data_IF_666996167476
#
_entry.id   IF_666996167476
#
_cell.length_a   1.000
_cell.length_b   1.000
_cell.length_c   1.000
_cell.angle_alpha   90.00
_cell.angle_beta   90.00
_cell.angle_gamma   90.00
#
_symmetry.space_group_name_H-M   'P 1'
#
loop_
_entity.id
_entity.type
_entity.pdbx_description
1 polymer ?
#
# COMPACT_ATOMS: atom_id res chain seq x y z
N UNK A 1 -17.26 12.95 3.92
CA UNK A 1 -17.91 12.14 5.22
C UNK A 1 -19.24 13.14 5.75
N UNK A 2 -18.90 14.60 5.84
CA UNK A 2 -19.95 15.23 6.59
C UNK A 2 -20.80 15.42 5.90
N UNK A 3 -21.16 15.27 4.57
CA UNK A 3 -21.79 15.19 3.46
C UNK A 3 -23.47 14.24 3.69
N UNK A 4 -22.79 13.19 3.47
CA UNK A 4 -23.38 11.85 3.96
C UNK A 4 -24.02 11.77 5.29
N UNK A 5 -23.54 12.43 6.37
CA UNK A 5 -23.89 12.17 7.79
C UNK A 5 -25.22 13.45 7.84
N UNK A 6 -24.30 14.54 7.07
CA UNK A 6 -25.29 15.25 7.18
C UNK A 6 -26.72 15.31 6.48
N UNK A 7 -26.75 14.70 4.58
CA UNK A 7 -27.92 14.37 3.95
C UNK A 7 -28.99 13.46 4.85
N UNK A 8 -27.70 12.63 5.29
CA UNK A 8 -28.56 10.99 5.36
C UNK A 8 -29.47 11.30 7.03
N UNK A 9 -29.04 12.38 8.42
CA UNK A 9 -29.71 12.60 9.09
C UNK A 9 -31.19 13.12 8.46
N UNK A 10 -30.56 14.49 8.12
CA UNK A 10 -31.69 14.82 7.69
C UNK A 10 -33.14 14.53 7.25
N UNK A 11 -32.81 13.73 6.48
CA UNK A 11 -33.39 12.52 5.62
C UNK A 11 -34.73 11.43 6.72
N UNK A 12 -33.65 11.07 7.55
CA UNK A 12 -34.06 10.55 8.59
C UNK A 12 -34.65 11.21 9.56
N UNK A 13 -34.70 12.57 9.47
CA UNK A 13 -35.51 13.23 10.67
C UNK A 13 -36.92 13.54 9.67
N UNK A 14 -36.72 14.19 8.75
CA UNK A 14 -37.69 14.66 8.11
C UNK A 14 -39.01 14.02 7.30
N UNK A 15 -38.55 12.66 6.79
CA UNK A 15 -38.89 11.32 6.26
C UNK A 15 -39.36 10.10 7.15
N UNK A 16 -38.28 9.79 7.73
CA UNK A 16 -38.00 8.54 8.39
C UNK A 16 -37.17 7.77 8.11
N UNK A 17 -37.63 6.27 8.06
CA UNK A 17 -36.36 5.32 7.41
C UNK A 17 -36.69 5.27 6.24
N UNK A 18 -38.19 5.47 5.80
CA UNK A 18 -38.63 5.43 4.02
C UNK A 18 -37.56 6.24 3.55
N UNK A 19 -37.75 7.79 3.77
CA UNK A 19 -37.22 8.41 3.23
C UNK A 19 -35.61 8.60 2.82
N UNK A 20 -35.38 7.73 3.90
CA UNK A 20 -33.58 7.76 4.47
C UNK A 20 -33.24 6.75 3.17
N UNK A 21 -33.99 5.60 3.17
CA UNK A 21 -33.94 4.58 2.19
C UNK A 21 -33.99 4.78 0.55
N UNK A 22 -35.03 5.06 0.23
CA UNK A 22 -35.80 5.80 -0.88
C UNK A 22 -34.68 6.84 -1.51
N UNK A 23 -34.09 7.86 -0.57
CA UNK A 23 -32.91 8.41 -1.08
C UNK A 23 -31.34 7.91 -1.38
N UNK A 24 -31.17 7.06 -0.50
CA UNK A 24 -29.88 6.40 -0.38
C UNK A 24 -30.06 5.27 -1.54
N UNK A 25 -30.90 4.43 -1.45
CA UNK A 25 -30.89 3.50 -2.52
C UNK A 25 -30.87 4.20 -4.06
N UNK A 26 -31.50 5.61 -4.63
CA UNK A 26 -30.84 6.01 -5.93
C UNK A 26 -29.96 5.70 -6.41
N UNK A 27 -29.81 5.03 -7.23
CA UNK A 27 -28.84 4.77 -8.35
C UNK A 27 -28.68 6.61 -9.17
N UNK A 28 -29.85 6.80 -9.73
CA UNK A 28 -30.35 8.09 -10.17
C UNK A 28 -30.79 9.21 -9.71
N UNK A 29 -29.94 10.31 -9.34
CA UNK A 29 -30.99 11.58 -9.11
C UNK A 29 -31.24 12.39 -10.44
N UNK A 30 -32.48 12.66 -10.65
CA UNK A 30 -33.28 13.08 -11.86
C UNK A 30 -33.84 14.34 -10.88
N UNK A 31 -32.81 15.42 -10.32
CA UNK A 31 -32.70 16.81 -10.01
C UNK A 31 -32.69 17.77 -10.98
N UNK A 32 -33.17 18.37 -11.41
CA UNK A 32 -33.06 19.68 -12.32
C UNK A 32 -32.18 20.96 -11.50
N UNK A 33 -31.52 20.75 -10.54
CA UNK A 33 -30.34 21.88 -10.02
C UNK A 33 -29.28 21.44 -9.74
N UNK A 34 -29.04 20.00 -10.69
CA UNK A 34 -27.41 19.35 -10.38
C UNK A 34 -26.95 19.84 -12.03
N UNK A 35 -27.57 20.52 -12.82
CA UNK A 35 -27.22 20.36 -14.56
C UNK A 35 -26.65 21.89 -14.91
N UNK A 36 -26.23 22.39 -13.80
CA UNK A 36 -25.60 23.93 -13.76
C UNK A 36 -24.07 24.06 -13.56
N UNK A 37 -23.40 22.70 -13.77
CA UNK A 37 -22.01 22.47 -13.59
C UNK A 37 -21.72 22.52 -15.01
N UNK A 38 -20.37 23.27 -15.51
CA UNK A 38 -20.17 23.25 -17.25
C UNK A 38 -19.69 21.88 -17.71
N UNK A 39 -19.32 21.30 -16.45
CA UNK A 39 -18.50 19.84 -16.96
C UNK A 39 -19.24 18.34 -17.08
N UNK A 40 -20.85 18.72 -16.51
CA UNK A 40 -22.53 18.01 -16.95
C UNK A 40 -22.75 17.58 -17.78
N UNK A 41 -22.23 18.62 -18.85
CA UNK A 41 -23.06 18.74 -20.31
C UNK A 41 -21.83 17.90 -20.67
N UNK A 42 -20.73 17.78 -20.94
CA UNK A 42 -20.35 17.13 -21.77
C UNK A 42 -20.24 15.29 -21.31
N UNK A 43 -20.52 14.75 -20.81
CA UNK A 43 -21.04 13.43 -20.58
C UNK A 43 -22.34 12.96 -20.27
N UNK A 44 -23.40 13.54 -21.17
CA UNK A 44 -24.82 12.85 -20.95
C UNK A 44 -24.41 11.27 -22.09
N UNK A 45 -24.52 10.55 -21.43
CA UNK A 45 -26.35 10.29 -21.60
C UNK A 45 -26.95 9.82 -20.34
N UNK A 46 -28.08 9.68 -19.72
CA UNK A 46 -29.43 9.74 -19.31
C UNK A 46 -29.43 9.59 -17.64
N UNK A 47 -28.03 9.19 -17.37
CA UNK A 47 -27.76 9.37 -15.34
C UNK A 47 -26.96 10.01 -15.27
N UNK A 48 -26.63 11.06 -15.09
CA UNK A 48 -25.65 12.17 -14.86
C UNK A 48 -26.06 12.94 -13.91
N UNK A 49 -26.46 12.45 -12.34
CA UNK A 49 -26.73 12.99 -11.02
C UNK A 49 -26.03 12.39 -10.29
N UNK A 50 -25.60 12.81 -9.11
CA UNK A 50 -25.02 11.94 -8.03
C UNK A 50 -25.65 11.15 -7.75
N UNK A 51 -24.86 10.12 -7.36
CA UNK A 51 -25.77 8.43 -7.07
C UNK A 51 -25.83 8.37 -5.90
N UNK A 52 -26.29 8.33 -4.45
CA UNK A 52 -26.88 8.63 -3.33
C UNK A 52 -25.92 6.77 -2.89
N UNK A 53 -26.66 5.83 -3.80
CA UNK A 53 -26.10 4.55 -3.82
C UNK A 53 -24.77 4.36 -3.91
N UNK A 54 -24.40 4.74 -4.49
CA UNK A 54 -22.72 4.48 -4.64
C UNK A 54 -22.20 5.64 -3.57
N UNK A 55 -22.20 6.68 -3.11
CA UNK A 55 -21.99 7.37 -2.10
C UNK A 55 -22.08 6.57 -0.43
N UNK A 56 -23.27 5.59 -0.42
CA UNK A 56 -22.95 4.88 0.30
C UNK A 56 -21.84 4.04 0.49
N UNK A 57 -21.84 3.28 -0.34
CA UNK A 57 -21.36 2.59 -0.52
C UNK A 57 -20.33 2.98 -0.35
N UNK A 58 -19.07 3.72 -1.13
CA UNK A 58 -18.20 4.20 -0.62
C UNK A 58 -18.15 4.88 1.00
N UNK A 59 -18.93 5.22 1.47
CA UNK A 59 -18.94 5.84 2.96
C UNK A 59 -18.90 4.52 3.96
N UNK A 60 -19.47 3.62 3.57
CA UNK A 60 -19.24 1.86 4.05
C UNK A 60 -17.80 1.86 3.92
N UNK A 61 -16.90 1.54 2.71
CA UNK A 61 -15.80 1.29 3.07
C UNK A 61 -14.72 2.00 2.95
N UNK A 62 -14.63 3.60 3.56
CA UNK A 62 -14.08 4.47 4.38
C UNK A 62 -14.02 3.83 6.18
N UNK A 63 -15.60 3.85 6.69
CA UNK A 63 -15.53 3.44 7.56
C UNK A 63 -14.46 1.89 7.99
N UNK A 64 -14.94 1.30 7.51
CA UNK A 64 -13.64 -0.05 7.15
C UNK A 64 -12.32 0.16 7.20
N UNK A 65 -12.57 1.05 6.54
CA UNK A 65 -11.01 1.60 6.20
C UNK A 65 -10.14 2.41 7.24
N UNK A 66 -11.34 3.70 7.96
CA UNK A 66 -10.64 3.93 9.39
C UNK A 66 -10.62 3.41 10.08
N UNK A 67 -11.19 2.37 10.62
CA UNK A 67 -11.61 1.44 11.61
C UNK A 67 -10.07 0.33 11.40
N UNK A 68 -9.89 -0.36 10.40
CA UNK A 68 -8.87 -0.81 10.10
C UNK A 68 -7.82 -0.67 10.41
N UNK A 69 -7.65 1.33 10.05
CA UNK A 69 -6.48 2.28 10.05
C UNK A 69 -5.95 2.48 11.68
N UNK A 70 -7.24 2.22 12.79
CA UNK A 70 -6.67 2.58 14.27
C UNK A 70 -5.03 1.87 14.36
N UNK A 71 -4.47 2.76 15.80
CA UNK A 71 -2.95 2.07 16.22
C UNK A 71 -3.21 1.03 16.25
N UNK A 72 -4.87 0.62 17.63
CA UNK A 72 -4.80 -0.39 17.86
C UNK A 72 -4.94 -2.02 17.05
N UNK A 73 -5.50 -1.65 16.24
CA UNK A 73 -5.84 -2.95 15.09
C UNK A 73 -4.39 -3.20 14.57
N UNK A 74 -3.81 -2.25 13.99
CA UNK A 74 -2.65 -2.00 13.33
C UNK A 74 -1.68 -2.82 14.12
N UNK A 75 -1.32 -2.38 15.83
CA UNK A 75 -0.38 -2.95 16.85
C UNK A 75 -0.55 -4.57 16.90
N UNK A 76 -1.82 -4.71 16.94
CA UNK A 76 -2.50 -6.24 17.01
C UNK A 76 -3.02 -7.26 15.88
N UNK A 77 -2.88 -6.43 15.08
CA UNK A 77 -3.01 -7.35 13.99
C UNK A 77 -2.29 -6.48 12.24
N UNK A 78 -1.16 -6.49 12.19
CA UNK A 78 -0.93 -6.11 10.91
C UNK A 78 -1.50 -6.48 9.45
N UNK A 79 -1.45 -8.08 9.66
CA UNK A 79 -2.36 -8.42 8.56
C UNK A 79 -3.61 -8.10 8.09
N UNK A 80 -4.41 -7.75 8.90
CA UNK A 80 -5.51 -7.48 8.91
C UNK A 80 -5.84 -5.74 9.07
N UNK A 81 -5.10 -4.95 9.30
CA UNK A 81 -5.03 -3.59 8.96
C UNK A 81 -4.16 -3.69 7.53
N UNK A 82 -3.23 -4.53 6.64
CA UNK A 82 -2.99 -4.46 5.23
C UNK A 82 -4.38 -4.90 4.79
N UNK A 83 -4.83 -5.60 4.91
CA UNK A 83 -5.89 -6.25 4.51
C UNK A 83 -7.24 -5.00 4.18
N UNK A 84 -7.65 -4.60 4.75
CA UNK A 84 -8.58 -3.90 4.95
C UNK A 84 -8.25 -2.48 4.50
N UNK A 85 -6.33 -2.38 4.94
CA UNK A 85 -6.34 -1.03 3.84
C UNK A 85 -6.10 -1.34 3.01
N UNK A 86 -6.21 -2.12 2.10
CA UNK A 86 -6.97 -2.59 0.12
C UNK A 86 -7.83 -1.88 0.16
N UNK A 87 -9.10 -1.91 1.05
CA UNK A 87 -10.37 -1.68 0.78
C UNK A 87 -10.38 0.24 -0.06
N UNK A 88 -9.08 0.55 0.11
CA UNK A 88 -9.28 2.39 -0.52
C UNK A 88 -9.29 2.29 -1.85
N UNK A 89 -9.33 1.60 -2.69
CA UNK A 89 -9.22 1.17 -3.87
C UNK A 89 -11.15 1.07 -4.57
N UNK A 90 -11.59 0.43 -3.04
CA UNK A 90 -12.86 0.00 -3.74
C UNK A 90 -13.42 1.75 -3.18
N UNK A 91 -13.30 2.12 -1.95
CA UNK A 91 -14.13 3.35 -1.59
C UNK A 91 -13.49 4.27 -2.69
N UNK A 92 -12.38 4.49 -3.44
CA UNK A 92 -12.28 5.43 -4.64
C UNK A 92 -13.12 5.25 -5.67
N UNK A 93 -13.22 3.93 -6.36
CA UNK A 93 -14.04 3.50 -7.57
C UNK A 93 -15.52 4.24 -6.94
N UNK A 94 -16.00 3.41 -5.73
CA UNK A 94 -17.47 4.16 -5.74
C UNK A 94 -17.49 5.10 -5.31
N UNK A 95 -16.42 6.27 -4.93
CA UNK A 95 -16.09 7.67 -4.51
C UNK A 95 -16.61 8.37 -6.26
N UNK A 96 -15.74 8.06 -6.66
CA UNK A 96 -15.70 8.52 -8.31
C UNK A 96 -16.82 8.07 -9.02
N UNK A 97 -18.15 6.96 -9.21
CA UNK A 97 -19.42 6.38 -9.36
C UNK A 97 -20.83 7.43 -8.57
N UNK A 98 -20.00 7.98 -7.34
CA UNK A 98 -21.10 8.55 -6.77
C UNK A 98 -21.33 10.01 -7.09
N UNK A 99 -19.67 10.81 -7.48
CA UNK A 99 -19.91 11.47 -8.31
C UNK A 99 -18.58 11.90 -9.39
N UNK A 100 -19.23 11.92 -10.31
CA UNK A 100 -18.25 11.25 -11.47
C UNK A 100 -17.57 12.78 -12.15
N UNK A 101 -17.57 14.16 -11.34
CA UNK A 101 -16.35 15.03 -11.50
C UNK A 101 -15.58 15.08 -10.52
N UNK A 102 -15.21 13.89 -9.53
CA UNK A 102 -14.40 13.40 -8.57
C UNK A 102 -13.44 12.91 -9.30
N UNK A 103 -13.38 12.11 -11.14
CA UNK A 103 -12.60 12.10 -11.36
C UNK A 103 -11.59 12.80 -11.68
N UNK A 104 -12.20 13.41 -12.52
CA UNK A 104 -11.03 14.88 -12.78
C UNK A 104 -9.92 15.01 -11.42
N UNK A 105 -10.10 15.22 -10.65
CA UNK A 105 -9.46 15.68 -9.20
C UNK A 105 -8.53 14.30 -9.02
N UNK A 106 -9.08 12.79 -9.18
CA UNK A 106 -8.26 11.80 -8.57
C UNK A 106 -7.57 11.44 -10.11
N UNK A 107 -7.93 11.73 -10.93
CA UNK A 107 -7.21 11.20 -12.02
C UNK A 107 -5.61 11.10 -12.10
N UNK A 108 -5.21 12.59 -11.64
CA UNK A 108 -3.61 12.86 -11.49
C UNK A 108 -2.89 11.97 -10.57
N UNK A 109 -3.88 11.64 -9.16
CA UNK A 109 -3.05 10.70 -8.66
C UNK A 109 -3.06 9.08 -8.79
N UNK A 110 -4.50 8.84 -9.65
CA UNK A 110 -4.01 7.55 -10.30
C UNK A 110 -3.39 7.22 -11.04
N UNK A 111 -2.94 8.27 -11.94
CA UNK A 111 -2.00 8.25 -12.89
C UNK A 111 -0.82 7.72 -12.34
N UNK A 112 -0.04 8.65 -11.62
CA UNK A 112 0.67 8.37 -10.59
C UNK A 112 0.81 6.94 -9.83
N UNK A 113 0.02 6.63 -9.08
CA UNK A 113 -0.06 5.53 -8.90
C UNK A 113 0.00 3.90 -9.27
N UNK A 114 -0.46 4.55 -10.85
CA UNK A 114 -0.41 3.07 -11.56
C UNK A 114 0.82 3.24 -12.30
N UNK A 115 1.95 4.41 -13.27
CA UNK A 115 2.64 4.52 -12.98
C UNK A 115 3.65 4.21 -11.68
N UNK A 116 3.39 4.28 -10.56
CA UNK A 116 4.41 3.66 -9.79
C UNK A 116 4.45 2.00 -9.57
N UNK A 117 3.27 1.87 -9.24
CA UNK A 117 2.94 0.36 -9.65
C UNK A 117 3.77 -0.63 -10.35
N UNK A 118 3.69 0.03 -12.09
CA UNK A 118 3.83 -0.57 -12.86
C UNK A 118 5.61 -0.33 -12.85
N UNK A 119 6.26 0.58 -12.52
CA UNK A 119 7.84 0.58 -11.95
C UNK A 119 8.18 -0.38 -11.20
N UNK A 120 7.20 -0.57 -10.18
CA UNK A 120 7.46 -1.17 -8.74
C UNK A 120 7.36 -2.81 -9.53
N UNK A 121 6.57 -3.20 -9.84
CA UNK A 121 6.36 -4.53 -10.92
C UNK A 121 7.87 -4.93 -11.89
N UNK A 122 8.31 -3.64 -12.38
CA UNK A 122 9.53 -3.82 -13.31
C UNK A 122 10.73 -4.32 -12.76
N UNK A 123 10.87 -3.66 -11.78
CA UNK A 123 11.91 -4.12 -10.55
C UNK A 123 11.58 -4.80 -9.38
N UNK A 124 10.86 -5.62 -9.66
CA UNK A 124 10.67 -7.28 -9.16
C UNK A 124 11.66 -8.16 -9.26
N UNK A 125 12.48 -9.05 -8.79
CA UNK A 125 13.45 -9.79 -9.56
C UNK A 125 13.37 -10.91 -8.59
N UNK A 126 13.79 -11.76 -9.20
CA UNK A 126 14.10 -13.36 -7.76
C UNK A 126 15.37 -13.72 -7.79
N UNK A 127 15.83 -13.35 -6.37
CA UNK A 127 17.03 -13.84 -6.49
C UNK A 127 17.37 -14.83 -5.66
N UNK A 128 18.71 -14.91 -5.76
CA UNK A 128 19.05 -16.60 -4.97
C UNK A 128 20.09 -15.70 -4.06
N UNK A 129 19.63 -15.72 -2.93
CA UNK A 129 20.39 -14.95 -1.62
C UNK A 129 21.32 -16.08 -0.71
N UNK A 130 22.77 -15.63 -0.60
CA UNK A 130 23.16 -16.60 0.56
C UNK A 130 22.77 -16.24 2.09
N UNK A 131 22.72 -16.96 2.86
CA UNK A 131 22.32 -16.80 4.13
C UNK A 131 23.12 -17.08 5.23
N UNK A 132 23.43 -15.84 6.33
CA UNK A 132 24.66 -16.25 7.35
C UNK A 132 24.37 -16.17 8.57
N UNK A 133 23.84 -17.21 9.47
CA UNK A 133 22.88 -17.33 10.53
C UNK A 133 24.23 -16.71 11.62
N UNK A 134 24.45 -15.61 12.54
CA UNK A 134 25.27 -15.16 13.43
C UNK A 134 24.30 -15.81 14.82
N UNK A 135 23.84 -16.93 15.15
CA UNK A 135 23.28 -17.14 16.41
C UNK A 135 22.04 -17.57 16.73
N UNK A 136 20.99 -17.64 16.95
CA UNK A 136 19.90 -18.70 16.46
C UNK A 136 18.44 -17.49 16.50
N UNK A 137 18.90 -15.97 16.50
CA UNK A 137 18.13 -15.08 16.75
C UNK A 137 18.61 -13.45 15.73
N UNK A 138 20.04 -13.96 14.90
CA UNK A 138 20.65 -13.29 13.83
C UNK A 138 20.93 -14.12 12.50
N UNK A 139 20.33 -13.66 11.64
CA UNK A 139 20.37 -13.88 10.08
C UNK A 139 20.65 -13.08 9.05
N UNK A 140 22.04 -12.89 8.81
CA UNK A 140 22.17 -11.87 7.64
C UNK A 140 22.04 -12.52 6.26
N UNK A 141 21.14 -11.82 5.37
CA UNK A 141 20.57 -12.10 4.35
C UNK A 141 21.85 -11.33 3.50
N UNK A 142 22.36 -11.75 2.74
CA UNK A 142 23.29 -11.53 1.48
C UNK A 142 22.43 -11.12 0.18
N UNK A 143 22.42 -9.96 -0.62
CA UNK A 143 21.78 -9.51 -1.88
C UNK A 143 22.08 -9.48 -3.06
N UNK A 144 22.80 -9.97 -3.87
CA UNK A 144 23.08 -9.09 -4.93
C UNK A 144 22.99 -8.66 -5.86
N UNK A 145 23.50 -6.99 -5.86
CA UNK A 145 22.96 -5.94 -6.38
C UNK A 145 23.81 -5.10 -7.48
N UNK A 146 24.01 -6.31 -8.82
CA UNK A 146 24.70 -5.95 -9.99
C UNK A 146 24.42 -5.01 -10.66
N UNK A 147 25.44 -3.73 -10.68
CA UNK A 147 25.34 -2.45 -11.59
C UNK A 147 24.77 -1.13 -10.37
N UNK A 148 25.18 -1.49 -9.27
CA UNK A 148 25.09 -0.82 -8.40
C UNK A 148 26.43 -0.41 -7.70
N UNK A 149 26.70 0.36 -7.09
CA UNK A 149 27.69 0.65 -6.43
C UNK A 149 27.82 0.19 -4.52
N UNK A 150 28.58 -0.43 -4.27
CA UNK A 150 28.58 -0.44 -2.28
C UNK A 150 28.03 0.97 -1.77
N UNK A 151 28.76 2.14 -2.50
CA UNK A 151 28.18 3.71 -1.50
C UNK A 151 26.39 4.42 -2.03
N UNK A 152 26.04 3.56 -3.21
CA UNK A 152 24.47 3.68 -3.35
C UNK A 152 23.82 2.88 -2.45
N UNK A 153 24.37 1.28 -2.11
CA UNK A 153 23.35 0.76 -1.35
C UNK A 153 23.64 0.95 0.26
N UNK A 154 24.41 1.63 0.67
CA UNK A 154 24.32 2.32 1.91
C UNK A 154 23.33 2.85 2.08
N UNK A 155 22.35 2.40 3.24
CA UNK A 155 21.44 3.37 3.45
C UNK A 155 19.62 3.24 3.01
N UNK A 156 19.88 2.47 1.66
CA UNK A 156 18.91 2.17 1.30
C UNK A 156 18.07 1.06 1.67
N UNK A 157 16.50 0.57 1.26
CA UNK A 157 16.03 -0.20 2.26
C UNK A 157 15.91 -1.32 0.72
N UNK A 158 15.50 -2.69 0.73
CA UNK A 158 15.09 -3.61 0.60
C UNK A 158 13.40 -3.89 0.99
N UNK A 159 12.58 -4.13 -0.09
CA UNK A 159 11.33 -5.41 0.23
C UNK A 159 11.61 -6.57 -0.20
N UNK A 160 11.67 -7.21 1.23
CA UNK A 160 11.37 -8.61 0.63
C UNK A 160 10.70 -9.42 0.96
N UNK A 161 9.92 -10.58 -0.27
CA UNK A 161 9.52 -11.43 0.05
C UNK A 161 9.80 -12.84 -0.11
N UNK A 162 9.33 -14.09 0.86
CA UNK A 162 9.23 -15.24 0.26
C UNK A 162 7.90 -16.23 0.03
N UNK A 163 7.41 -16.37 -0.67
CA UNK A 163 6.34 -17.01 -0.92
C UNK A 163 6.05 -18.11 -0.13
N UNK A 164 7.63 -19.23 0.46
CA UNK A 164 7.54 -20.00 1.12
C UNK A 164 6.35 -19.64 2.68
N UNK A 165 7.00 -18.21 2.73
CA UNK A 165 6.14 -17.89 4.17
C UNK A 165 5.13 -16.85 4.32
N UNK A 166 5.32 -15.95 3.11
CA UNK A 166 4.16 -14.92 3.16
C UNK A 166 3.97 -14.49 1.81
N UNK A 167 2.74 -14.15 1.35
CA UNK A 167 3.05 -13.49 -0.03
C UNK A 167 2.94 -11.74 0.50
N UNK A 168 3.14 -11.28 1.59
CA UNK A 168 3.42 -10.16 1.64
C UNK A 168 4.59 -9.51 1.97
N UNK A 169 5.07 -8.29 1.13
CA UNK A 169 6.47 -7.54 0.88
C UNK A 169 6.88 -7.10 2.27
N UNK A 170 8.12 -7.38 2.87
CA UNK A 170 8.56 -6.87 4.52
C UNK A 170 9.90 -5.81 4.16
N UNK A 171 9.84 -4.66 4.38
CA UNK A 171 11.04 -3.61 4.70
C UNK A 171 11.84 -4.00 5.29
N UNK A 172 13.32 -3.93 4.51
CA UNK A 172 14.30 -4.03 5.70
C UNK A 172 15.15 -2.89 4.68
N UNK A 173 16.03 -2.67 6.02
CA UNK A 173 17.23 -1.52 5.94
C UNK A 173 18.65 -1.91 5.67
N UNK A 174 19.16 -1.60 4.79
CA UNK A 174 20.37 -2.42 4.15
C UNK A 174 21.61 -1.52 5.51
N UNK A 175 21.87 -2.82 6.00
CA UNK A 175 23.27 -2.60 7.69
C UNK A 175 24.12 -2.19 6.90
N UNK A 176 24.79 -2.77 5.76
CA UNK A 176 26.08 -2.54 4.91
C UNK A 176 26.22 -3.18 3.29
N UNK A 177 27.12 -2.96 2.78
CA UNK A 177 27.23 -3.99 1.48
C UNK A 177 29.27 -4.04 1.15
N UNK A 178 29.24 -4.98 0.75
CA UNK A 178 30.52 -5.42 0.30
C UNK A 178 31.03 -5.61 -0.64
N UNK A 179 31.60 -5.28 -1.74
CA UNK A 179 32.62 -5.70 -2.93
C UNK A 179 32.56 -7.12 -3.02
N UNK A 180 32.22 -7.84 -3.96
CA UNK A 180 32.76 -9.30 -4.02
C UNK A 180 33.35 -9.26 -5.84
N UNK A 181 34.27 -10.22 -6.04
CA UNK A 181 34.16 -10.63 -7.74
C UNK A 181 32.91 -10.50 -7.94
N UNK A 182 32.13 -11.03 -7.71
CA UNK A 182 30.43 -11.40 -8.81
C UNK A 182 29.91 -9.64 -8.84
N UNK A 183 30.19 -8.73 -8.33
CA UNK A 183 30.12 -7.75 -8.04
C UNK A 183 29.64 -7.38 -6.11
N UNK A 184 29.31 -5.98 -6.03
CA UNK A 184 28.77 -5.75 -4.45
C UNK A 184 27.14 -6.42 -4.50
N UNK A 185 26.99 -6.83 -3.18
CA UNK A 185 26.41 -8.07 -2.33
C UNK A 185 26.20 -6.67 -0.95
N UNK A 186 24.66 -6.28 -1.61
CA UNK A 186 23.92 -5.84 -0.12
C UNK A 186 23.64 -6.56 1.22
N UNK A 187 24.10 -6.27 2.62
CA UNK A 187 24.13 -7.24 3.64
C UNK A 187 22.64 -6.64 4.19
N UNK A 188 21.83 -7.41 4.95
CA UNK A 188 20.61 -7.54 5.49
C UNK A 188 20.43 -8.02 6.64
N UNK A 189 20.20 -7.49 7.68
CA UNK A 189 20.67 -8.23 9.23
C UNK A 189 19.03 -8.49 9.61
N UNK A 190 18.51 -9.66 9.51
CA UNK A 190 17.00 -9.81 9.84
C UNK A 190 16.99 -10.69 11.54
N UNK A 191 16.58 -9.99 12.34
CA UNK A 191 16.36 -9.94 13.58
C UNK A 191 14.68 -10.86 13.80
N UNK A 192 15.17 -12.13 14.68
CA UNK A 192 13.90 -12.57 15.35
C UNK A 192 13.70 -11.99 16.80
N UNK A 193 12.29 -10.93 16.33
CA UNK A 193 12.34 -9.77 17.71
C UNK A 193 11.50 -10.34 18.50
N UNK A 194 10.66 -11.13 18.36
CA UNK A 194 9.64 -12.27 19.30
C UNK A 194 10.29 -13.07 20.13
N UNK A 195 11.17 -13.17 20.19
CA UNK A 195 11.39 -14.59 21.27
C UNK A 195 11.15 -16.09 20.96
N UNK A 196 11.46 -16.01 19.53
CA UNK A 196 10.75 -17.24 18.36
C UNK A 196 9.15 -17.60 18.81
N UNK A 197 8.50 -16.54 18.82
CA UNK A 197 6.89 -16.44 18.73
C UNK A 197 6.69 -17.16 17.21
N UNK A 198 6.41 -18.03 17.13
CA UNK A 198 5.89 -18.84 15.90
C UNK A 198 4.83 -17.57 15.02
N UNK A 199 4.80 -18.00 13.92
CA UNK A 199 4.00 -16.80 12.75
C UNK A 199 4.51 -15.58 12.94
N UNK A 200 5.93 -15.25 13.38
CA UNK A 200 6.37 -14.05 12.40
C UNK A 200 7.57 -14.41 11.18
N UNK A 201 6.99 -13.60 10.28
CA UNK A 201 7.60 -13.51 9.21
C UNK A 201 9.23 -13.77 9.22
N UNK A 202 9.59 -12.93 9.81
CA UNK A 202 11.42 -13.41 10.15
C UNK A 202 11.99 -14.37 11.21
N UNK A 203 10.94 -14.69 11.94
CA UNK A 203 11.37 -16.33 12.79
C UNK A 203 11.15 -17.29 11.45
N UNK A 204 10.26 -17.14 10.52
CA UNK A 204 10.07 -18.12 9.60
C UNK A 204 11.67 -18.37 8.61
N UNK A 205 11.64 -16.90 8.13
CA UNK A 205 13.09 -16.81 7.50
C UNK A 205 13.84 -17.20 8.50
N UNK A 206 14.55 -16.87 9.63
CA UNK A 206 15.61 -17.50 10.43
C UNK A 206 15.61 -19.68 10.67
N UNK A 207 14.23 -19.94 9.97
CA UNK A 207 14.28 -21.34 10.47
C UNK A 207 14.78 -21.76 9.01
N UNK A 208 13.92 -20.99 7.82
CA UNK A 208 14.42 -21.41 6.50
C UNK A 208 15.61 -21.25 6.31
N UNK A 209 16.49 -20.44 7.10
CA UNK A 209 17.85 -19.51 6.80
C UNK A 209 18.60 -21.18 7.48
N UNK A 210 18.03 -21.79 8.88
CA UNK A 210 18.95 -22.94 9.77
C UNK A 210 18.72 -24.28 8.62
N UNK A 211 18.31 -24.54 7.14
CA UNK A 211 17.61 -25.67 6.85
C UNK A 211 18.56 -25.52 5.29
N UNK A 212 19.05 -24.63 5.07
CA UNK A 212 19.83 -24.11 3.88
C UNK A 212 20.61 -23.06 3.69
N UNK A 213 21.74 -23.04 2.85
CA UNK A 213 22.86 -21.85 2.84
C UNK A 213 22.14 -20.83 1.91
N UNK A 214 21.25 -20.65 1.10
CA UNK A 214 21.07 -20.28 0.12
C UNK A 214 19.22 -20.21 -0.09
N UNK A 215 18.48 -19.18 -0.24
CA UNK A 215 17.28 -18.81 0.08
C UNK A 215 17.00 -18.29 -1.45
N UNK A 216 15.35 -18.25 -1.84
CA UNK A 216 15.16 -17.74 -3.03
C UNK A 216 14.18 -16.42 -2.68
N UNK A 217 14.43 -15.41 -2.92
CA UNK A 217 13.90 -14.29 -2.09
C UNK A 217 13.30 -13.20 -3.41
N UNK A 218 12.42 -12.97 -3.49
CA UNK A 218 11.69 -11.87 -4.70
C UNK A 218 12.12 -10.89 -3.97
N UNK A 219 12.96 -9.71 -4.50
CA UNK A 219 13.46 -8.52 -3.94
C UNK A 219 13.14 -7.16 -5.10
N UNK A 220 12.64 -6.45 -4.33
CA UNK A 220 12.29 -5.22 -4.97
C UNK A 220 13.39 -4.31 -4.15
N UNK A 221 13.96 -3.37 -5.29
CA UNK A 221 14.82 -2.20 -5.11
C UNK A 221 16.15 -2.27 -5.37
N UNK A 222 17.21 -1.86 -4.93
CA UNK A 222 17.42 -0.94 -3.32
C UNK A 222 16.55 0.36 -3.89
N UNK A 223 15.38 0.78 -2.81
CA UNK A 223 15.23 2.07 -3.32
C UNK A 223 15.98 3.15 -1.88
N UNK A 224 16.63 3.63 -3.04
CA UNK A 224 17.65 4.28 -2.11
C UNK A 224 17.08 5.76 -1.86
N UNK A 225 17.03 6.57 -0.80
CA UNK A 225 17.25 7.41 -0.30
C UNK A 225 17.82 8.99 -1.18
N UNK A 226 17.35 10.08 -1.81
CA UNK A 226 17.99 10.84 -2.01
C UNK A 226 19.46 11.36 -1.41
N UNK A 227 20.07 11.19 -1.79
CA UNK A 227 20.98 11.79 -0.52
C UNK A 227 20.84 13.29 -0.27
N UNK A 228 20.76 13.77 1.03
CA UNK A 228 20.74 14.97 1.58
C UNK A 228 21.63 16.56 1.01
N UNK A 229 21.19 17.21 0.82
CA UNK A 229 22.22 18.45 0.54
C UNK A 229 23.19 18.92 1.38
N UNK A 230 22.72 18.00 2.63
CA UNK A 230 24.31 17.96 3.92
C UNK A 230 25.52 17.04 3.18
N UNK A 231 24.63 15.93 2.51
CA UNK A 231 25.79 14.96 2.65
C UNK A 231 26.29 15.20 1.32
N UNK A 232 25.95 16.11 0.23
CA UNK A 232 26.69 16.38 -0.70
C UNK A 232 27.59 17.53 -0.66
N UNK A 233 27.29 18.11 0.35
CA UNK A 233 28.02 19.51 0.54
C UNK A 233 29.60 18.79 1.59
N UNK A 234 29.36 17.50 2.47
CA UNK A 234 30.25 17.10 2.65
C UNK A 234 31.52 16.58 2.30
N UNK A 235 31.00 16.15 0.90
CA UNK A 235 31.76 15.00 -0.09
C UNK A 235 32.22 15.88 -1.28
N UNK A 236 32.02 17.38 -1.03
CA UNK A 236 32.57 18.50 -2.49
C UNK A 236 33.90 18.90 -1.61
#
# INVERSE_FOLDING_TARGET
>A
SGHFGFYGLAWALDGGAKLFWDETLQVCHHGPRVTKLPLGRAFRPGCMGISNFFGFLAWGFGILLGIGSFYMVRRRSYALFMATHQLHWLWWFFACLHWPGALAFVAPALIFFVADGARRLVSERTVRCAVVRHGPKITTVLVPCPGYTVRQLTGGVFRLRCFRISLMWHPFSIAGAVETPDGPVALIHVFDARDGKEGTWTNALCRLAASAPFIELECRGPIIAPMSLQQKAREA
#
